data_IF_340979439767
#
_entry.id   IF_340979439767
#
_cell.length_a   1.000
_cell.length_b   1.000
_cell.length_c   1.000
_cell.angle_alpha   90.00
_cell.angle_beta   90.00
_cell.angle_gamma   90.00
#
_symmetry.space_group_name_H-M   'P 1'
#
loop_
_entity.id
_entity.type
_entity.pdbx_description
1 polymer ?
#
# COMPACT_ATOMS: atom_id res chain seq x y z
N UNK A 1 -31.56 -52.59 -41.61
CA UNK A 1 -30.52 -52.37 -40.49
C UNK A 1 -29.18 -52.41 -40.43
N UNK A 2 -28.57 -51.39 -41.27
CA UNK A 2 -27.14 -50.58 -41.88
C UNK A 2 -26.89 -49.07 -41.05
N UNK A 3 -27.65 -48.54 -40.24
CA UNK A 3 -27.45 -47.51 -40.04
C UNK A 3 -27.34 -46.90 -38.67
N UNK A 4 -27.58 -47.95 -37.32
CA UNK A 4 -27.44 -47.85 -36.22
C UNK A 4 -25.69 -47.74 -35.62
N UNK A 5 -24.84 -48.11 -36.38
CA UNK A 5 -23.63 -48.72 -35.94
C UNK A 5 -22.34 -47.09 -35.93
N UNK A 6 -22.93 -46.51 -36.69
CA UNK A 6 -22.18 -45.21 -36.95
C UNK A 6 -22.52 -44.14 -35.88
N UNK A 7 -23.54 -44.10 -35.03
CA UNK A 7 -23.45 -42.92 -33.94
C UNK A 7 -23.14 -43.23 -32.46
N UNK A 8 -22.93 -44.71 -32.44
CA UNK A 8 -22.58 -45.67 -31.70
C UNK A 8 -20.41 -45.09 -31.52
N UNK A 9 -20.35 -44.94 -32.41
CA UNK A 9 -18.40 -44.75 -32.69
C UNK A 9 -17.83 -43.13 -32.21
N UNK A 10 -19.45 -41.98 -32.74
CA UNK A 10 -18.76 -41.19 -32.72
C UNK A 10 -19.11 -40.43 -30.88
N UNK A 11 -20.34 -41.45 -30.66
CA UNK A 11 -20.33 -40.60 -29.01
C UNK A 11 -19.17 -41.37 -28.20
N UNK A 12 -18.73 -42.46 -28.43
CA UNK A 12 -17.74 -42.74 -27.75
C UNK A 12 -16.08 -42.35 -28.03
N UNK A 13 -15.72 -41.38 -29.20
CA UNK A 13 -14.67 -40.76 -29.03
C UNK A 13 -15.48 -39.37 -28.57
N UNK A 14 -16.40 -38.82 -28.26
CA UNK A 14 -16.70 -37.37 -27.71
C UNK A 14 -16.71 -37.71 -26.50
N UNK A 15 -16.57 -38.75 -25.58
CA UNK A 15 -16.45 -39.00 -24.14
C UNK A 15 -15.26 -39.35 -23.93
N UNK A 16 -14.14 -39.62 -24.76
CA UNK A 16 -12.85 -40.02 -24.84
C UNK A 16 -11.74 -38.43 -24.62
N UNK A 17 -12.00 -37.95 -24.90
CA UNK A 17 -11.67 -36.41 -25.07
C UNK A 17 -12.11 -35.33 -23.85
N UNK A 18 -13.04 -35.43 -23.29
CA UNK A 18 -13.46 -35.52 -21.97
C UNK A 18 -12.91 -35.28 -20.49
N UNK A 19 -12.15 -36.28 -20.74
CA UNK A 19 -10.83 -36.41 -19.45
C UNK A 19 -9.27 -36.46 -18.94
N UNK A 20 -9.31 -35.31 -19.58
CA UNK A 20 -7.72 -34.88 -18.98
C UNK A 20 -7.49 -33.40 -18.62
N UNK A 21 -8.76 -32.86 -18.43
CA UNK A 21 -8.83 -31.39 -17.73
C UNK A 21 -8.22 -31.28 -16.46
N UNK A 22 -7.57 -32.56 -15.47
CA UNK A 22 -7.54 -31.97 -14.02
C UNK A 22 -6.51 -30.89 -13.98
N UNK A 23 -7.66 -29.49 -14.40
CA UNK A 23 -7.45 -28.02 -13.60
C UNK A 23 -7.38 -28.17 -12.33
N UNK A 24 -6.19 -28.67 -11.59
CA UNK A 24 -6.02 -28.37 -9.91
C UNK A 24 -6.29 -26.81 -9.82
N UNK A 25 -7.96 -26.42 -9.34
CA UNK A 25 -8.48 -25.01 -9.18
C UNK A 25 -8.33 -24.97 -7.55
N UNK A 26 -7.57 -23.96 -6.90
CA UNK A 26 -7.74 -23.80 -5.40
C UNK A 26 -7.54 -22.68 -5.24
N UNK A 27 -8.86 -22.76 -4.11
CA UNK A 27 -8.90 -21.78 -3.66
C UNK A 27 -8.33 -21.77 -2.48
N UNK A 28 -7.74 -20.06 -1.60
CA UNK A 28 -7.21 -19.91 -0.77
C UNK A 28 -7.81 -19.55 0.45
N UNK A 29 -8.16 -19.53 1.40
CA UNK A 29 -8.88 -18.38 2.46
C UNK A 29 -7.58 -18.19 3.21
N UNK A 30 -6.83 -16.85 3.80
CA UNK A 30 -5.82 -16.46 4.32
C UNK A 30 -6.45 -15.06 5.29
N UNK A 31 -5.46 -14.67 5.95
CA UNK A 31 -5.68 -13.69 7.12
C UNK A 31 -4.20 -12.64 7.99
N UNK A 32 -4.58 -11.86 8.21
CA UNK A 32 -3.86 -11.46 9.45
C UNK A 32 -4.46 -10.43 10.41
N UNK A 33 -4.18 -10.89 11.64
CA UNK A 33 -4.68 -9.75 12.77
C UNK A 33 -3.62 -9.40 13.51
N UNK A 34 -4.02 -8.38 13.86
CA UNK A 34 -2.94 -7.34 14.61
C UNK A 34 -3.34 -6.55 15.44
N UNK A 35 -2.94 -6.71 16.87
CA UNK A 35 -3.53 -5.43 17.77
C UNK A 35 -2.67 -5.55 19.16
N UNK A 36 -2.67 -3.97 19.54
CA UNK A 36 -1.40 -3.56 20.09
C UNK A 36 -2.35 -2.23 21.24
N UNK A 37 -1.22 -2.23 22.39
CA UNK A 37 -1.54 -1.60 23.38
C UNK A 37 -0.59 0.06 22.83
N UNK A 38 -0.78 0.97 22.40
CA UNK A 38 -0.32 2.15 21.73
C UNK A 38 -0.64 3.47 23.07
N UNK A 39 0.73 4.05 22.75
CA UNK A 39 0.69 5.13 23.82
C UNK A 39 1.40 6.80 23.33
N UNK A 40 0.17 7.51 23.16
CA UNK A 40 1.09 8.80 22.71
C UNK A 40 1.16 9.74 24.06
N UNK A 41 2.26 10.55 23.52
CA UNK A 41 2.54 11.61 24.80
C UNK A 41 1.72 12.50 24.44
N UNK A 42 1.30 12.54 23.22
CA UNK A 42 0.49 14.32 22.56
C UNK A 42 -0.28 13.74 21.73
N UNK A 43 -1.60 13.97 21.39
CA UNK A 43 -2.59 13.87 20.62
C UNK A 43 -3.61 14.98 20.74
N UNK A 44 -4.04 15.84 20.07
CA UNK A 44 -4.86 17.06 20.57
C UNK A 44 -4.35 17.93 21.69
N UNK A 45 -3.20 17.87 22.28
CA UNK A 45 -2.81 18.21 23.50
C UNK A 45 -3.24 17.47 24.76
N UNK A 46 -3.21 16.08 24.59
CA UNK A 46 -3.39 15.10 25.35
C UNK A 46 -2.60 14.43 25.40
N UNK A 47 -2.27 13.43 26.26
CA UNK A 47 -1.68 11.77 26.23
C UNK A 47 -2.72 10.77 26.40
N UNK A 48 -2.56 10.16 25.12
CA UNK A 48 -3.30 8.94 24.61
C UNK A 48 -2.84 6.95 25.12
N UNK A 49 -3.67 6.93 25.67
CA UNK A 49 -3.81 4.95 25.50
C UNK A 49 -4.57 4.47 24.81
N UNK A 50 -4.87 3.59 23.80
CA UNK A 50 -5.37 2.93 23.57
C UNK A 50 -5.20 1.29 22.69
N UNK A 51 -6.52 0.51 22.33
CA UNK A 51 -6.52 0.14 21.48
C UNK A 51 -6.37 0.16 20.26
N UNK A 52 -4.60 -0.06 19.76
CA UNK A 52 -4.98 0.15 17.97
C UNK A 52 -4.67 -1.25 17.33
N UNK A 53 -4.85 -1.15 16.22
CA UNK A 53 -4.86 -2.13 15.32
C UNK A 53 -4.19 -2.16 13.97
N UNK A 54 -3.34 -2.74 13.14
CA UNK A 54 -2.80 -2.45 12.30
C UNK A 54 -1.66 -1.82 12.45
N UNK A 55 -0.58 -2.26 13.60
CA UNK A 55 0.96 -1.26 13.57
C UNK A 55 2.13 -2.30 13.38
N UNK A 56 2.31 -3.25 12.83
CA UNK A 56 3.33 -4.28 12.30
C UNK A 56 2.16 -4.98 11.20
N UNK A 57 0.72 -5.48 11.02
CA UNK A 57 0.55 -6.28 9.69
C UNK A 57 -1.03 -5.46 9.96
N UNK A 58 -1.42 -5.52 8.90
CA UNK A 58 -2.83 -4.64 8.19
C UNK A 58 -3.90 -6.05 9.06
N UNK A 59 -5.26 -5.72 9.63
CA UNK A 59 -5.97 -6.25 10.32
C UNK A 59 -7.18 -6.71 8.53
N UNK A 60 -6.93 -8.27 7.80
CA UNK A 60 -7.13 -8.16 6.72
C UNK A 60 -7.55 -9.68 6.94
N UNK A 61 -9.03 -10.05 5.58
CA UNK A 61 -8.78 -11.55 5.41
C UNK A 61 -9.27 -11.50 3.75
N UNK A 62 -8.71 -12.80 3.36
CA UNK A 62 -9.08 -12.76 2.09
C UNK A 62 -9.26 -14.05 1.59
N UNK A 63 -9.54 -13.81 0.01
CA UNK A 63 -9.42 -15.51 -0.61
C UNK A 63 -8.79 -14.78 -2.42
N UNK A 64 -7.95 -15.65 -2.46
CA UNK A 64 -7.11 -16.09 -3.84
C UNK A 64 -7.41 -17.25 -4.60
N UNK A 65 -7.89 -17.52 -5.66
CA UNK A 65 -7.75 -18.51 -6.51
C UNK A 65 -6.71 -18.68 -7.61
N UNK A 66 -6.38 -19.85 -7.93
CA UNK A 66 -6.10 -20.07 -9.29
C UNK A 66 -6.74 -21.59 -9.80
N UNK A 67 -6.95 -21.19 -11.03
CA UNK A 67 -7.39 -21.97 -12.11
C UNK A 67 -6.66 -22.02 -12.89
N UNK A 68 -5.60 -23.39 -13.72
CA UNK A 68 -4.90 -23.85 -14.77
C UNK A 68 -5.36 -23.90 -16.23
N UNK A 69 -5.83 -23.32 -16.80
CA UNK A 69 -6.35 -22.87 -18.31
C UNK A 69 -5.43 -23.89 -19.18
N UNK A 70 -4.32 -24.98 -18.87
CA UNK A 70 -3.75 -24.95 -19.51
C UNK A 70 -3.10 -24.39 -20.84
N UNK A 71 -1.37 -24.61 -21.71
CA UNK A 71 -0.77 -24.23 -22.50
C UNK A 71 -0.23 -22.41 -21.48
N UNK A 72 0.63 -22.73 -20.32
CA UNK A 72 0.82 -21.91 -19.00
C UNK A 72 0.04 -21.29 -18.90
N UNK A 73 -1.43 -20.69 -18.95
CA UNK A 73 -1.88 -19.75 -18.63
C UNK A 73 -2.76 -20.07 -17.34
N UNK A 74 -3.00 -19.25 -16.66
CA UNK A 74 -3.77 -19.38 -15.21
C UNK A 74 -4.93 -18.70 -15.13
N UNK A 75 -6.16 -18.27 -14.58
CA UNK A 75 -6.72 -17.58 -14.68
C UNK A 75 -6.70 -17.72 -12.91
N UNK A 76 -6.83 -16.49 -12.70
CA UNK A 76 -6.73 -15.95 -11.20
C UNK A 76 -7.38 -14.57 -10.45
N UNK A 77 -7.75 -14.93 -9.24
CA UNK A 77 -8.25 -13.67 -8.73
C UNK A 77 -7.89 -13.67 -7.02
N UNK A 78 -8.59 -12.20 -6.70
CA UNK A 78 -8.09 -11.90 -5.48
C UNK A 78 -9.10 -11.27 -4.91
N UNK A 79 -9.55 -11.49 -3.37
CA UNK A 79 -10.76 -10.88 -3.03
C UNK A 79 -10.04 -10.43 -1.38
N UNK A 80 -10.10 -9.28 -1.14
CA UNK A 80 -9.33 -9.53 0.39
C UNK A 80 -10.03 -7.62 0.99
N UNK A 81 -10.44 -8.01 2.48
CA UNK A 81 -11.42 -7.23 3.42
C UNK A 81 -10.43 -6.48 4.19
N UNK A 82 -9.94 -5.51 4.26
CA UNK A 82 -9.91 -4.84 5.86
C UNK A 82 -10.37 -4.44 6.50
N UNK A 83 -10.56 -4.37 7.73
CA UNK A 83 -11.26 -4.19 9.03
C UNK A 83 -10.33 -3.11 10.37
N UNK A 84 -11.47 -3.12 11.12
CA UNK A 84 -11.18 -3.01 12.12
C UNK A 84 -10.79 -3.79 13.41
N UNK A 85 -9.89 -4.61 13.92
CA UNK A 85 -10.22 -5.59 15.14
C UNK A 85 -10.87 -4.81 16.30
N UNK A 86 -10.52 -3.64 16.61
CA UNK A 86 -11.27 -3.71 18.40
C UNK A 86 -13.27 -2.60 18.04
N UNK A 87 -13.25 -2.25 16.65
CA UNK A 87 -14.61 -2.25 16.37
C UNK A 87 -15.48 -3.29 15.44
N UNK A 88 -14.81 -4.33 15.19
CA UNK A 88 -15.69 -5.51 13.65
C UNK A 88 -15.60 -4.11 12.42
N UNK A 89 -15.47 -3.04 12.14
CA UNK A 89 -16.39 -2.06 11.13
C UNK A 89 -14.98 -2.21 9.89
N UNK A 90 -15.93 -2.59 8.84
CA UNK A 90 -14.79 -2.51 7.35
C UNK A 90 -13.78 -1.07 7.61
N UNK A 91 -12.69 -1.40 6.66
CA UNK A 91 -11.88 -0.60 6.79
C UNK A 91 -12.24 0.55 4.87
N UNK A 92 -11.44 1.00 4.93
CA UNK A 92 -11.44 1.71 2.50
C UNK A 92 -12.53 2.59 2.72
N UNK A 93 -13.52 2.77 3.80
CA UNK A 93 -14.86 3.64 3.63
C UNK A 93 -15.53 2.58 3.63
N UNK A 94 -15.63 1.87 4.57
CA UNK A 94 -16.59 0.72 4.33
C UNK A 94 -16.75 -0.49 3.32
N UNK A 95 -15.68 -0.52 2.32
CA UNK A 95 -15.89 -1.66 1.45
C UNK A 95 -15.92 -3.36 2.08
N UNK A 96 -16.96 -3.80 1.49
CA UNK A 96 -16.26 -5.54 1.68
C UNK A 96 -15.03 -5.84 1.47
N UNK A 97 -14.41 -5.17 -0.19
CA UNK A 97 -13.49 -6.07 -0.21
C UNK A 97 -12.87 -4.56 -0.75
N UNK A 98 -12.33 -4.03 0.44
CA UNK A 98 -11.79 -3.06 0.34
C UNK A 98 -9.93 -2.78 0.03
N UNK A 99 -9.66 -4.06 0.32
CA UNK A 99 -7.87 -4.21 -0.51
C UNK A 99 -7.64 -4.16 -1.41
N UNK A 100 -8.34 -5.86 -1.92
CA UNK A 100 -8.41 -6.08 -3.17
C UNK A 100 -9.58 -6.67 -3.92
N UNK A 101 -10.02 -6.13 -5.19
CA UNK A 101 -11.10 -6.80 -5.92
C UNK A 101 -10.76 -6.89 -7.07
N UNK A 102 -9.46 -8.06 -7.54
CA UNK A 102 -9.28 -8.28 -9.41
C UNK A 102 -9.66 -9.71 -9.28
N UNK A 103 -9.34 -9.81 -10.61
CA UNK A 103 -9.51 -10.88 -11.61
C UNK A 103 -8.42 -10.77 -12.37
N UNK A 104 -8.16 -11.81 -12.92
CA UNK A 104 -7.00 -11.58 -14.15
C UNK A 104 -6.63 -12.93 -14.47
N UNK A 105 -5.32 -12.91 -15.69
CA UNK A 105 -4.85 -14.05 -16.48
C UNK A 105 -3.41 -14.01 -16.06
N UNK A 106 -2.91 -14.87 -15.72
CA UNK A 106 -1.36 -15.22 -15.48
C UNK A 106 -0.30 -16.12 -16.37
N UNK A 107 0.53 -16.27 -16.67
CA UNK A 107 1.50 -16.71 -17.51
C UNK A 107 2.86 -16.78 -17.15
N UNK A 108 3.65 -17.76 -16.87
CA UNK A 108 5.13 -17.58 -16.77
C UNK A 108 5.84 -17.07 -17.53
N UNK A 109 5.36 -17.17 -19.26
CA UNK A 109 5.94 -16.29 -20.04
C UNK A 109 5.94 -15.18 -20.53
N UNK A 110 4.73 -14.67 -19.97
CA UNK A 110 3.92 -13.67 -21.04
C UNK A 110 3.89 -12.35 -19.87
N UNK A 111 3.49 -12.88 -18.62
CA UNK A 111 3.58 -11.99 -17.60
C UNK A 111 1.57 -12.29 -16.95
N UNK A 112 1.59 -10.92 -15.98
CA UNK A 112 0.11 -10.89 -15.41
C UNK A 112 -0.46 -10.33 -15.88
N UNK A 113 -1.96 -9.97 -16.19
CA UNK A 113 -2.96 -9.14 -16.25
C UNK A 113 -3.62 -9.31 -15.48
N UNK A 114 -4.81 -7.93 -14.67
CA UNK A 114 -5.48 -8.32 -14.08
C UNK A 114 -6.15 -6.91 -13.90
N UNK A 115 -7.20 -7.05 -14.02
CA UNK A 115 -8.33 -5.90 -13.93
C UNK A 115 -9.50 -5.75 -12.61
N UNK A 116 -9.34 -4.63 -12.13
CA UNK A 116 -10.04 -4.72 -10.46
C UNK A 116 -9.56 -2.96 -9.60
N UNK A 117 -10.28 -3.74 -8.41
CA UNK A 117 -9.86 -2.81 -7.87
C UNK A 117 -7.99 -3.45 -7.05
N UNK A 118 -7.21 -2.58 -6.88
CA UNK A 118 -5.67 -3.53 -6.59
C UNK A 118 -4.78 -2.15 -5.93
N UNK A 119 -3.44 -2.36 -5.75
CA UNK A 119 -2.50 -1.68 -5.15
C UNK A 119 -2.00 -0.98 -6.41
N UNK A 120 -1.32 -0.32 -6.75
CA UNK A 120 0.06 0.38 -7.63
C UNK A 120 1.30 0.09 -7.71
N UNK A 121 1.72 0.16 -8.86
CA UNK A 121 2.82 -0.38 -9.24
C UNK A 121 4.24 -0.08 -8.38
N UNK A 122 4.12 0.87 -7.46
CA UNK A 122 4.97 1.52 -6.75
C UNK A 122 5.01 0.58 -5.30
N UNK A 123 3.90 0.12 -4.95
CA UNK A 123 3.81 -0.69 -3.67
C UNK A 123 4.01 -1.96 -4.07
N UNK A 124 3.61 -2.53 -5.34
CA UNK A 124 4.04 -3.95 -5.58
C UNK A 124 5.68 -4.22 -5.71
N UNK A 125 6.37 -2.89 -6.41
CA UNK A 125 8.04 -3.13 -6.43
C UNK A 125 8.62 -2.25 -6.01
N UNK A 126 8.54 -0.81 -5.43
CA UNK A 126 9.08 -0.35 -4.82
C UNK A 126 9.04 -0.46 -3.19
N UNK A 127 7.78 -0.44 -2.79
CA UNK A 127 7.37 -0.53 -1.12
C UNK A 127 8.09 -1.86 -0.45
N UNK A 128 8.10 -2.86 -0.88
CA UNK A 128 9.25 -3.80 -0.46
C UNK A 128 10.67 -3.71 -0.28
N UNK A 129 11.30 -2.76 -0.89
CA UNK A 129 12.51 -1.99 -0.64
C UNK A 129 12.91 -1.35 0.39
N UNK A 130 11.58 -0.55 1.37
CA UNK A 130 11.63 0.08 2.11
C UNK A 130 11.56 -0.20 3.88
N UNK A 131 11.34 0.44 4.69
CA UNK A 131 10.85 0.08 6.00
C UNK A 131 9.68 0.17 6.40
N UNK A 132 8.70 -0.07 5.58
CA UNK A 132 7.10 0.09 5.55
C UNK A 132 6.90 -1.70 6.37
N UNK A 133 7.86 -2.71 6.22
CA UNK A 133 7.53 -3.92 6.52
C UNK A 133 7.67 -4.28 8.10
N UNK A 134 8.57 -2.63 8.53
CA UNK A 134 8.85 -2.81 10.12
C UNK A 134 7.31 -1.83 11.14
N UNK A 135 6.67 -1.68 10.66
CA UNK A 135 5.40 -1.11 10.87
C UNK A 135 4.89 0.57 10.32
N UNK A 136 4.20 1.22 10.71
CA UNK A 136 3.95 2.65 10.19
C UNK A 136 4.53 3.43 10.59
N UNK A 137 5.23 3.27 11.69
CA UNK A 137 6.11 4.53 12.66
C UNK A 137 7.36 4.75 11.94
N UNK A 138 7.70 3.49 10.96
CA UNK A 138 8.74 3.62 10.17
C UNK A 138 8.61 4.25 8.73
N UNK A 139 8.04 4.48 8.73
CA UNK A 139 7.17 5.65 7.17
C UNK A 139 7.12 6.46 7.03
N UNK A 140 6.44 7.51 5.89
CA UNK A 140 6.04 8.97 6.05
C UNK A 140 5.17 9.26 6.81
N UNK A 141 5.79 10.45 7.37
CA UNK A 141 5.12 11.42 7.82
C UNK A 141 3.23 11.29 7.22
N UNK A 142 2.37 10.82 8.18
CA UNK A 142 1.01 10.90 7.06
C UNK A 142 1.02 10.16 5.99
N UNK A 143 1.65 9.32 5.62
CA UNK A 143 1.98 8.49 4.46
C UNK A 143 1.73 9.38 3.29
N UNK A 144 1.98 11.21 2.93
CA UNK A 144 1.90 11.74 2.02
C UNK A 144 2.35 11.25 0.76
N UNK A 145 3.07 10.05 0.59
CA UNK A 145 4.03 9.94 -0.44
C UNK A 145 2.91 8.55 -0.69
N UNK A 146 2.38 7.56 -0.03
CA UNK A 146 1.70 6.62 -0.26
C UNK A 146 2.74 5.26 -0.34
N UNK A 147 3.71 5.47 0.81
CA UNK A 147 4.80 4.32 1.30
C UNK A 147 4.27 3.61 2.18
N UNK A 148 3.17 3.75 2.93
CA UNK A 148 2.26 2.92 3.63
C UNK A 148 1.01 2.29 3.19
N UNK A 149 1.11 2.51 1.60
CA UNK A 149 -0.08 1.65 0.47
C UNK A 149 -1.71 2.21 1.34
N UNK A 150 -1.91 3.25 1.82
CA UNK A 150 -3.26 3.95 2.21
C UNK A 150 -3.88 4.31 1.39
N UNK A 151 -3.62 4.48 -0.49
CA UNK A 151 -4.87 4.34 -1.06
C UNK A 151 -4.61 3.12 -2.24
N UNK A 152 -5.31 3.18 -2.96
CA UNK A 152 -5.86 2.13 -3.85
C UNK A 152 -6.55 2.31 -5.18
N UNK A 153 -6.29 1.89 -6.43
CA UNK A 153 -6.41 2.10 -7.70
C UNK A 153 -7.54 1.14 -7.78
N UNK A 154 -9.08 2.07 -8.25
CA UNK A 154 -9.93 1.17 -8.60
C UNK A 154 -10.45 1.51 -10.39
N UNK A 155 -11.07 0.53 -10.77
CA UNK A 155 -11.32 0.39 -12.15
C UNK A 155 -10.72 0.64 -12.96
N UNK A 156 -9.20 -0.57 -12.55
CA UNK A 156 -7.94 -0.73 -13.16
C UNK A 156 -7.87 -1.85 -13.93
N UNK A 157 -7.02 -1.40 -14.95
CA UNK A 157 -6.40 -2.65 -15.35
C UNK A 157 -4.34 -2.34 -15.27
N UNK A 158 -3.88 -3.58 -14.74
CA UNK A 158 -2.50 -3.61 -14.60
C UNK A 158 -2.15 -4.66 -15.33
N UNK A 159 -0.64 -4.58 -15.65
CA UNK A 159 0.40 -5.68 -16.41
C UNK A 159 1.59 -5.80 -15.46
N UNK A 160 2.24 -6.87 -14.97
CA UNK A 160 3.04 -7.39 -14.08
C UNK A 160 4.21 -8.70 -15.37
N UNK A 161 5.58 -7.83 -15.87
CA UNK A 161 6.25 -9.04 -16.48
C UNK A 161 6.43 -9.53 -15.68
N UNK A 162 7.37 -10.92 -16.30
CA UNK A 162 7.81 -12.07 -15.61
C UNK A 162 9.50 -11.61 -15.28
N UNK A 163 9.81 -12.11 -14.39
CA UNK A 163 11.33 -11.49 -13.97
C UNK A 163 12.24 -12.17 -15.48
N UNK A 164 12.69 -10.91 -15.95
CA UNK A 164 14.24 -11.24 -17.18
C UNK A 164 15.29 -10.96 -16.44
N UNK A 165 16.17 -12.01 -15.59
CA UNK A 165 17.79 -11.64 -15.45
C UNK A 165 17.20 -10.71 -14.36
N UNK A 166 16.53 -10.75 -13.20
CA UNK A 166 16.75 -9.82 -12.08
C UNK A 166 15.99 -8.93 -12.37
N UNK A 167 15.75 -8.49 -13.41
CA UNK A 167 14.96 -7.41 -14.07
C UNK A 167 12.91 -7.83 -13.96
N UNK A 168 12.04 -7.07 -13.25
CA UNK A 168 10.49 -7.02 -13.73
C UNK A 168 10.29 -5.20 -13.54
N UNK A 169 9.14 -4.96 -14.57
CA UNK A 169 8.33 -3.98 -14.61
C UNK A 169 6.99 -4.26 -14.40
N UNK A 170 6.28 -3.19 -14.20
CA UNK A 170 4.57 -2.83 -13.45
C UNK A 170 4.20 -1.87 -14.39
N UNK A 171 2.67 -1.79 -15.18
CA UNK A 171 2.03 -1.00 -15.79
C UNK A 171 0.71 -0.97 -15.18
N UNK A 172 0.70 0.16 -15.27
CA UNK A 172 -0.90 0.52 -14.74
C UNK A 172 -2.05 1.46 -14.99
N UNK A 173 -3.44 1.18 -15.50
CA UNK A 173 -3.52 2.52 -15.77
C UNK A 173 -5.14 2.14 -15.33
N UNK A 174 -5.79 3.58 -14.90
CA UNK A 174 -7.42 3.40 -14.07
C UNK A 174 -8.35 4.50 -14.94
N UNK A 175 -9.13 3.64 -15.45
CA UNK A 175 -10.20 4.20 -16.09
C UNK A 175 -11.76 4.92 -15.40
N UNK A 176 -11.26 6.83 -15.35
CA UNK A 176 -12.27 7.30 -14.84
C UNK A 176 -13.88 6.76 -14.94
N UNK A 177 -14.25 6.70 -15.57
CA UNK A 177 -15.74 6.33 -15.98
C UNK A 177 -16.53 7.28 -16.07
N UNK A 178 -16.16 8.14 -16.66
CA UNK A 178 -16.87 9.40 -16.71
C UNK A 178 -17.22 9.78 -18.53
N UNK A 179 -18.34 9.46 -18.60
CA UNK A 179 -19.08 9.49 -20.10
C UNK A 179 -18.39 10.78 -21.02
N UNK A 180 -18.26 10.03 -21.73
CA UNK A 180 -17.55 11.39 -22.21
C UNK A 180 -16.38 11.91 -22.55
N UNK A 181 -15.76 11.80 -21.46
CA UNK A 181 -14.58 11.84 -21.05
C UNK A 181 -13.69 10.82 -20.33
N UNK A 182 -12.84 10.38 -21.17
CA UNK A 182 -12.14 8.91 -21.20
C UNK A 182 -10.96 9.32 -19.73
N UNK A 183 -10.44 10.49 -20.07
CA UNK A 183 -9.18 11.04 -19.21
C UNK A 183 -9.72 11.93 -18.09
N UNK A 184 -10.91 11.72 -17.53
CA UNK A 184 -11.79 12.33 -16.84
C UNK A 184 -11.39 11.68 -15.21
N UNK A 185 -10.50 11.91 -14.20
CA UNK A 185 -10.40 10.81 -12.79
C UNK A 185 -9.63 9.78 -13.20
N UNK A 186 -9.10 9.92 -13.98
CA UNK A 186 -7.86 8.65 -14.58
C UNK A 186 -6.81 8.85 -13.44
N UNK A 187 -5.72 7.18 -13.83
CA UNK A 187 -4.87 7.09 -12.59
C UNK A 187 -3.73 6.75 -13.50
N UNK A 188 -2.45 6.18 -13.60
CA UNK A 188 -1.44 5.92 -13.83
C UNK A 188 -0.83 5.68 -13.07
N UNK A 189 0.21 3.88 -13.20
CA UNK A 189 1.51 4.11 -12.44
C UNK A 189 2.06 2.86 -12.98
N UNK A 190 3.97 3.02 -13.21
CA UNK A 190 4.43 2.61 -13.29
C UNK A 190 5.95 1.98 -12.62
N UNK A 191 6.56 1.02 -12.88
CA UNK A 191 7.50 0.70 -11.79
C UNK A 191 8.30 -0.19 -12.41
N UNK A 192 9.68 -0.30 -11.98
CA UNK A 192 10.49 -1.18 -12.34
C UNK A 192 11.25 -1.46 -11.27
N UNK A 193 11.81 -2.82 -11.28
CA UNK A 193 12.52 -3.45 -10.24
C UNK A 193 13.64 -4.48 -10.45
N UNK A 194 15.21 -4.51 -10.10
CA UNK A 194 15.81 -4.81 -10.37
C UNK A 194 16.78 -5.84 -9.33
N UNK A 195 16.61 -7.02 -9.29
CA UNK A 195 17.60 -8.24 -7.81
C UNK A 195 18.17 -8.52 -8.60
N UNK A 196 20.04 -9.11 -7.94
CA UNK A 196 20.71 -9.39 -7.91
C UNK A 196 22.17 -9.81 -6.84
N UNK A 197 22.13 -11.01 -6.46
CA UNK A 197 22.48 -11.26 -4.80
C UNK A 197 22.01 -10.70 -3.93
N UNK A 198 23.16 -9.84 -3.38
CA UNK A 198 22.60 -9.32 -2.30
C UNK A 198 21.63 -7.48 -2.56
N UNK A 199 21.86 -7.17 -3.96
CA UNK A 199 21.28 -6.14 -3.96
C UNK A 199 20.01 -5.65 -4.62
N UNK A 200 19.45 -4.81 -4.01
CA UNK A 200 18.26 -4.68 -4.95
C UNK A 200 17.78 -3.18 -4.97
N UNK A 201 16.89 -3.06 -6.23
CA UNK A 201 16.86 -1.19 -6.55
C UNK A 201 15.78 -1.64 -7.20
N UNK A 202 14.11 -0.30 -7.03
CA UNK A 202 13.43 0.16 -7.92
C UNK A 202 13.05 1.36 -7.95
N UNK A 203 12.18 1.49 -8.42
CA UNK A 203 11.74 2.98 -9.14
C UNK A 203 10.41 3.07 -9.77
N UNK A 204 9.67 3.96 -9.28
CA UNK A 204 8.30 4.05 -9.80
C UNK A 204 7.75 5.09 -9.81
N UNK A 205 6.60 5.18 -10.36
CA UNK A 205 5.87 6.37 -9.92
C UNK A 205 3.90 6.35 -10.06
N UNK A 206 2.88 6.96 -9.55
CA UNK A 206 1.71 6.77 -9.61
C UNK A 206 1.22 8.43 -9.45
N UNK A 207 0.78 8.52 -10.51
CA UNK A 207 -0.37 9.44 -10.91
C UNK A 207 -1.87 9.49 -10.39
N UNK A 208 -2.61 10.36 -9.79
CA UNK A 208 -3.76 10.09 -9.65
C UNK A 208 -4.74 11.24 -9.88
N UNK A 209 -6.18 11.39 -10.36
CA UNK A 209 -6.73 12.81 -11.29
C UNK A 209 -8.16 12.62 -10.61
N UNK A 210 -8.40 13.69 -9.27
CA UNK A 210 -9.37 14.22 -8.93
C UNK A 210 -10.19 15.46 -10.03
N UNK A 211 -10.66 15.48 -10.81
CA UNK A 211 -11.32 16.67 -11.69
C UNK A 211 -12.95 16.89 -11.34
N UNK A 212 -13.49 16.57 -10.02
CA UNK A 212 -14.55 16.53 -9.82
C UNK A 212 -15.51 16.38 -10.58
N UNK A 213 -15.55 15.68 -12.09
CA UNK A 213 -16.76 15.67 -12.82
C UNK A 213 -17.36 14.57 -12.97
N UNK A 214 -17.82 14.10 -11.51
CA UNK A 214 -17.81 12.28 -11.32
C UNK A 214 -18.02 11.43 -11.49
N UNK A 215 -18.64 10.06 -11.78
CA UNK A 215 -17.94 8.95 -12.24
C UNK A 215 -16.96 8.31 -11.23
N UNK A 216 -16.82 6.68 -11.32
CA UNK A 216 -16.55 6.07 -10.83
C UNK A 216 -15.15 6.97 -9.45
N UNK A 217 -14.49 7.54 -10.43
CA UNK A 217 -13.15 7.69 -9.65
C UNK A 217 -12.17 6.76 -9.84
N UNK A 218 -10.89 7.00 -9.86
CA UNK A 218 -10.03 5.57 -9.73
C UNK A 218 -8.88 5.22 -8.66
N UNK A 219 -8.67 6.28 -8.02
CA UNK A 219 -8.05 6.44 -6.80
C UNK A 219 -9.06 6.41 -5.20
N UNK A 220 -8.51 5.78 -4.48
CA UNK A 220 -9.44 6.54 -2.77
C UNK A 220 -8.88 8.09 -2.76
N UNK A 221 -10.00 8.37 -2.30
CA UNK A 221 -9.65 9.78 -1.73
C UNK A 221 -9.33 9.63 -0.13
N UNK A 222 -9.75 8.66 0.56
CA UNK A 222 -9.59 8.87 1.88
C UNK A 222 -8.33 8.10 2.40
N UNK A 223 -6.85 8.94 1.47
CA UNK A 223 -5.60 8.98 2.24
C UNK A 223 -5.97 9.81 3.30
N UNK A 224 -5.46 8.48 4.38
CA UNK A 224 -5.70 9.73 5.77
C UNK A 224 -4.49 10.45 5.95
N UNK A 225 -4.32 11.65 6.74
CA UNK A 225 -3.00 12.28 6.34
C UNK A 225 -3.00 13.30 7.74
N UNK A 226 -2.42 12.84 8.68
CA UNK A 226 -1.96 13.25 9.89
C UNK A 226 -0.72 14.76 9.82
N UNK A 227 -0.31 14.77 8.71
CA UNK A 227 0.14 15.87 8.61
C UNK A 227 0.20 17.16 7.76
N UNK A 228 -1.03 16.68 7.12
CA UNK A 228 -2.10 17.76 6.50
C UNK A 228 -3.45 17.63 6.10
N UNK A 229 -4.17 17.91 6.94
CA UNK A 229 -5.97 17.12 7.54
C UNK A 229 -6.51 17.48 5.95
N UNK A 230 -5.79 18.18 4.53
CA UNK A 230 -6.26 18.44 3.35
C UNK A 230 -6.08 16.98 2.76
N UNK A 231 -5.20 16.40 2.92
CA UNK A 231 -5.61 15.35 2.33
C UNK A 231 -6.48 13.49 2.99
N UNK A 232 -6.88 13.99 4.32
CA UNK A 232 -8.15 13.29 4.27
C UNK A 232 -9.01 12.92 2.93
N UNK A 233 -10.24 12.77 4.02
CA UNK A 233 -11.21 12.19 3.30
C UNK A 233 -11.94 13.43 2.16
N UNK A 234 -11.33 14.11 1.12
CA UNK A 234 -10.78 15.17 0.39
C UNK A 234 -12.20 15.35 -0.14
N UNK A 235 -12.44 16.48 -0.51
CA UNK A 235 -12.53 17.48 -2.05
C UNK A 235 -11.43 18.41 -2.47
N UNK A 236 -10.27 18.25 -1.43
CA UNK A 236 -9.74 19.28 -1.87
C UNK A 236 -8.18 19.28 -3.27
N UNK A 237 -8.36 17.76 -3.03
CA UNK A 237 -6.80 17.70 -3.84
C UNK A 237 -7.38 17.27 -5.28
N UNK A 238 -6.94 17.94 -6.38
CA UNK A 238 -7.36 17.71 -7.69
C UNK A 238 -6.33 17.02 -8.53
N UNK A 239 -5.48 16.44 -8.05
CA UNK A 239 -4.44 15.66 -8.35
C UNK A 239 -3.31 15.23 -7.51
N UNK A 240 -2.70 13.72 -7.46
CA UNK A 240 -1.58 14.01 -7.08
C UNK A 240 -0.37 13.18 -8.24
N UNK A 241 0.87 13.50 -7.78
CA UNK A 241 1.93 12.46 -8.33
C UNK A 241 3.15 12.54 -7.37
N UNK A 242 3.56 11.29 -7.32
CA UNK A 242 4.10 10.32 -6.26
C UNK A 242 5.26 9.97 -6.96
N UNK A 243 6.11 10.03 -6.32
CA UNK A 243 7.70 9.48 -7.63
C UNK A 243 8.34 8.56 -6.57
N UNK A 244 8.67 7.32 -6.66
CA UNK A 244 9.11 6.75 -5.73
C UNK A 244 11.12 6.16 -6.36
N UNK A 245 12.07 6.22 -5.34
CA UNK A 245 13.43 5.47 -5.85
C UNK A 245 13.67 4.80 -4.31
N UNK A 246 14.21 3.32 -4.00
CA UNK A 246 14.47 2.78 -3.24
C UNK A 246 15.47 1.55 -3.74
N UNK A 247 16.66 1.29 -2.77
CA UNK A 247 17.67 0.70 -2.88
C UNK A 247 18.01 -0.28 -1.39
N UNK A 248 17.98 -1.48 -1.47
CA UNK A 248 18.11 -2.84 -0.53
C UNK A 248 19.45 -3.20 -0.57
N UNK A 249 20.05 -3.01 0.28
CA UNK A 249 21.22 -4.51 0.49
C UNK A 249 21.02 -5.05 1.55
N UNK A 250 21.22 -6.44 1.08
CA UNK A 250 21.48 -7.67 2.10
C UNK A 250 22.90 -8.16 2.25
N UNK A 251 23.09 -7.56 3.59
CA UNK A 251 24.77 -8.39 3.97
C UNK A 251 24.29 -9.36 5.31
N UNK A 252 24.52 -10.55 4.79
CA UNK A 252 24.42 -11.78 6.00
C UNK A 252 23.44 -11.42 7.15
N UNK A 253 22.69 -11.51 8.03
CA UNK A 253 21.85 -10.96 8.91
C UNK A 253 21.51 -9.12 8.71
N UNK A 254 22.25 -8.69 8.27
CA UNK A 254 21.67 -7.29 8.05
C UNK A 254 21.11 -6.93 6.65
N UNK A 255 20.01 -5.94 6.72
CA UNK A 255 19.54 -5.07 5.61
C UNK A 255 19.36 -3.95 6.11
N UNK A 256 19.57 -3.41 4.86
CA UNK A 256 19.66 -1.72 4.66
C UNK A 256 19.27 -1.74 3.26
N UNK A 257 18.36 -0.32 3.46
CA UNK A 257 17.01 0.54 3.19
C UNK A 257 17.67 1.68 3.10
N UNK A 258 17.52 2.45 2.00
CA UNK A 258 17.40 3.64 1.39
C UNK A 258 16.27 3.91 0.51
N UNK A 259 15.64 5.00 0.34
CA UNK A 259 14.86 5.50 -0.57
C UNK A 259 14.54 7.06 -0.48
N UNK A 260 14.01 7.26 -1.55
CA UNK A 260 13.28 8.89 -1.67
C UNK A 260 12.31 9.08 -2.66
N UNK A 261 11.53 9.68 -1.95
CA UNK A 261 10.48 10.48 -2.92
C UNK A 261 10.39 11.35 -2.93
N UNK A 262 9.04 11.95 -4.18
CA UNK A 262 8.56 13.07 -4.11
C UNK A 262 6.90 13.32 -4.48
N UNK A 263 6.43 13.57 -3.42
CA UNK A 263 4.96 14.09 -3.77
C UNK A 263 4.28 15.10 -3.49
N UNK A 264 4.05 15.59 -5.07
CA UNK A 264 2.94 16.69 -5.69
C UNK A 264 1.62 16.36 -5.26
N UNK A 265 0.56 17.72 -4.97
CA UNK A 265 -0.31 17.54 -4.67
C UNK A 265 -1.10 19.03 -5.32
N UNK A 266 -1.85 18.59 -5.83
CA UNK A 266 -2.57 20.17 -6.33
C UNK A 266 -3.92 20.29 -6.01
N UNK A 267 -4.40 21.36 -6.10
CA UNK A 267 -5.76 22.03 -5.06
C UNK A 267 -7.01 21.44 -6.36
N UNK A 268 -8.30 21.24 -6.35
CA UNK A 268 -9.19 20.57 -6.78
C UNK A 268 -9.66 22.23 -7.37
N UNK A 269 -9.63 22.86 -6.33
CA UNK A 269 -10.23 24.32 -6.24
C UNK A 269 -9.15 25.35 -5.43
N UNK A 270 -9.49 26.32 -5.69
CA UNK A 270 -9.38 27.73 -4.93
C UNK A 270 -9.53 27.70 -3.46
N UNK A 271 -8.65 27.20 -2.49
CA UNK A 271 -8.86 27.15 -1.10
C UNK A 271 -7.95 28.77 -0.68
N UNK A 272 -8.14 28.90 0.48
CA UNK A 272 -7.67 30.58 0.88
C UNK A 272 -6.03 30.35 1.09
N UNK A 273 -5.80 28.90 1.41
CA UNK A 273 -4.40 28.40 1.99
C UNK A 273 -3.85 27.24 0.64
N UNK A 274 -4.35 26.64 0.46
CA UNK A 274 -3.91 25.41 -0.39
C UNK A 274 -4.88 25.89 -1.81
N UNK A 275 -4.34 27.01 -2.42
CA UNK A 275 -4.51 27.58 -3.69
C UNK A 275 -3.83 27.13 -4.83
N UNK A 276 -2.52 26.80 -4.94
CA UNK A 276 -1.00 25.99 -5.53
C UNK A 276 -0.85 24.78 -4.97
N UNK A 277 0.24 24.02 -6.28
CA UNK A 277 0.78 22.86 -5.76
C UNK A 277 1.83 22.93 -4.23
N UNK A 278 1.35 21.71 -3.72
CA UNK A 278 2.17 21.27 -2.55
C UNK A 278 2.95 20.23 -3.13
N UNK A 279 4.43 19.98 -2.28
CA UNK A 279 5.45 18.99 -2.58
C UNK A 279 5.60 19.25 -1.35
N UNK A 280 6.14 17.30 -1.09
CA UNK A 280 6.75 16.65 -0.30
C UNK A 280 7.79 16.03 -0.64
N UNK A 281 9.42 16.54 -0.40
CA UNK A 281 10.38 15.65 -0.73
C UNK A 281 10.41 14.82 1.15
N UNK A 282 11.10 13.61 1.02
CA UNK A 282 11.03 12.31 1.52
C UNK A 282 12.77 11.77 1.47
N UNK A 283 13.26 11.67 2.72
CA UNK A 283 14.56 10.65 2.10
C UNK A 283 14.14 9.89 3.65
N UNK A 284 14.56 8.80 3.29
CA UNK A 284 14.74 7.79 4.54
C UNK A 284 15.99 6.50 4.50
N UNK A 285 15.99 6.01 5.35
CA UNK A 285 17.23 5.10 5.51
C UNK A 285 16.82 4.28 6.90
N UNK A 286 17.26 3.17 6.91
CA UNK A 286 16.64 1.83 7.46
C UNK A 286 17.81 1.17 7.73
N UNK A 287 17.73 0.14 8.89
CA UNK A 287 18.16 -1.23 9.15
C UNK A 287 17.59 -2.14 9.87
N UNK A 288 17.29 -3.25 9.58
CA UNK A 288 16.85 -4.61 10.06
C UNK A 288 17.91 -5.47 10.13
N UNK A 289 18.28 -5.76 11.76
CA UNK A 289 18.87 -6.92 12.32
C UNK A 289 18.41 -8.18 12.93
N UNK A 290 18.76 -9.39 11.94
CA UNK A 290 18.20 -10.56 12.62
C UNK A 290 19.05 -11.39 13.27
N UNK A 291 18.73 -10.59 14.65
CA UNK A 291 19.65 -11.21 15.74
C UNK A 291 19.94 -12.69 16.20
N UNK A 292 18.62 -13.54 16.07
CA UNK A 292 18.32 -14.89 15.78
C UNK A 292 17.04 -15.24 14.64
N UNK A 293 17.14 -16.58 14.53
CA UNK A 293 15.76 -16.53 14.25
C UNK A 293 14.31 -16.45 14.80
N UNK A 294 14.49 -16.35 16.15
CA UNK A 294 13.22 -15.94 16.61
C UNK A 294 12.93 -14.14 16.66
N UNK A 295 14.39 -13.36 17.02
CA UNK A 295 14.62 -12.05 17.09
C UNK A 295 14.98 -10.82 16.32
N UNK A 296 14.31 -10.13 15.53
CA UNK A 296 14.96 -8.95 14.95
C UNK A 296 14.54 -7.73 15.47
N UNK A 297 15.93 -6.49 14.82
CA UNK A 297 15.85 -5.18 15.87
C UNK A 297 15.76 -4.37 14.49
N UNK A 298 14.53 -3.60 14.40
CA UNK A 298 14.81 -2.34 13.55
C UNK A 298 15.07 -1.15 14.06
N UNK A 299 15.99 -0.10 13.25
CA UNK A 299 16.12 1.15 13.16
C UNK A 299 15.85 2.01 11.70
N UNK A 300 14.83 2.93 11.99
CA UNK A 300 14.67 3.71 10.74
C UNK A 300 15.05 5.57 10.90
N UNK A 301 15.46 6.39 10.42
CA UNK A 301 15.39 7.90 9.97
C UNK A 301 14.39 8.11 9.17
N UNK A 302 12.98 9.17 8.93
CA UNK A 302 12.82 9.95 7.92
C UNK A 302 12.80 11.03 8.18
N UNK A 303 13.37 11.78 7.08
CA UNK A 303 12.81 13.21 6.97
C UNK A 303 11.93 13.95 5.65
N UNK A 304 10.94 14.40 5.89
CA UNK A 304 10.25 15.32 5.07
C UNK A 304 10.19 16.18 5.03
N UNK A 305 10.27 16.75 3.93
CA UNK A 305 10.13 18.88 3.51
C UNK A 305 9.11 19.20 2.78
N UNK A 306 7.82 19.34 3.39
CA UNK A 306 6.50 20.19 2.79
C UNK A 306 7.61 21.79 1.82
N UNK A 307 7.19 22.04 0.97
CA UNK A 307 7.29 23.21 0.17
C UNK A 307 6.37 23.97 -1.07
N UNK A 308 5.60 24.81 -0.89
CA UNK A 308 4.61 25.33 -1.90
C UNK A 308 3.62 25.86 -0.71
N UNK A 309 2.14 25.99 -0.77
CA UNK A 309 1.37 26.79 0.47
C UNK A 309 2.10 26.84 1.58
N UNK A 310 2.65 25.51 2.17
CA UNK A 310 3.16 25.58 3.73
C UNK A 310 4.78 25.42 3.13
N UNK A 311 5.38 25.47 4.21
CA UNK A 311 6.66 25.17 4.77
C UNK A 311 6.98 24.18 5.79
N UNK A 312 6.90 23.16 5.93
CA UNK A 312 7.15 22.25 6.89
C UNK A 312 8.42 21.12 6.45
N UNK A 313 9.19 20.77 8.08
CA UNK A 313 10.17 19.85 8.33
C UNK A 313 9.31 19.01 8.94
N UNK A 314 10.07 17.33 8.72
CA UNK A 314 9.26 16.76 9.83
C UNK A 314 10.68 15.47 9.88
N UNK A 315 11.27 15.35 10.85
CA UNK A 315 12.06 14.07 11.40
C UNK A 315 11.94 13.37 12.16
N UNK A 316 11.64 12.25 11.95
CA UNK A 316 10.99 10.97 12.48
C UNK A 316 12.17 10.06 12.93
N UNK A 317 12.26 9.36 13.96
CA UNK A 317 13.43 8.39 14.14
C UNK A 317 12.06 7.06 14.85
N UNK A 318 12.43 5.73 14.69
CA UNK A 318 11.66 4.92 14.85
C UNK A 318 12.91 3.69 15.10
N UNK A 319 12.18 2.57 16.11
CA UNK A 319 13.36 1.44 16.66
C UNK A 319 12.14 0.16 16.74
N UNK A 320 12.46 -0.63 16.47
CA UNK A 320 11.40 -1.90 17.41
C UNK A 320 11.99 -3.27 16.99
N UNK A 321 11.78 -4.23 17.93
CA UNK A 321 11.91 -5.33 18.03
C UNK A 321 10.62 -6.21 17.78
N UNK A 322 10.79 -7.16 16.84
CA UNK A 322 10.42 -8.44 17.08
C UNK A 322 10.22 -9.61 17.91
N UNK A 323 10.11 -10.05 18.14
CA UNK A 323 9.68 -11.69 18.70
C UNK A 323 9.01 -13.02 17.95
N UNK A 324 9.08 -13.70 17.16
CA UNK A 324 8.38 -14.76 16.62
C UNK A 324 8.19 -15.61 17.32
N UNK A 325 6.69 -15.56 18.09
CA UNK A 325 6.92 -17.16 18.42
C UNK A 325 6.45 -18.32 18.42
N UNK A 326 6.05 -18.11 16.79
CA UNK A 326 5.96 -19.47 15.61
C UNK A 326 6.27 -18.51 14.30
N UNK A 327 6.01 -19.40 13.25
CA UNK A 327 6.09 -19.03 11.71
C UNK A 327 4.93 -17.77 10.90
N UNK A 328 3.74 -17.71 12.21
CA UNK A 328 2.98 -17.31 12.39
C UNK A 328 2.40 -16.32 13.27
N UNK A 329 3.30 -16.47 14.41
CA UNK A 329 2.67 -15.19 15.57
C UNK A 329 3.80 -14.63 16.20
N UNK A 330 3.78 -13.34 16.15
CA UNK A 330 5.21 -12.46 16.48
C UNK A 330 4.61 -11.50 17.22
N UNK A 331 5.44 -11.20 18.72
CA UNK A 331 5.26 -10.44 19.45
C UNK A 331 6.11 -9.09 18.91
N UNK A 332 5.64 -8.09 19.26
CA UNK A 332 6.25 -7.01 19.08
C UNK A 332 6.07 -5.59 20.03
N UNK A 333 7.46 -4.79 19.60
CA UNK A 333 7.44 -3.30 20.36
C UNK A 333 8.39 -2.39 19.35
N UNK A 334 7.96 -0.88 19.47
CA UNK A 334 7.73 -0.09 18.34
C UNK A 334 7.89 0.96 19.32
N UNK A 335 9.31 1.98 19.36
CA UNK A 335 9.25 3.04 19.44
C UNK A 335 9.41 4.27 18.44
N UNK A 336 8.86 5.55 18.53
CA UNK A 336 8.69 6.44 17.72
C UNK A 336 9.02 7.91 18.31
N UNK A 337 9.60 8.85 17.85
CA UNK A 337 10.10 10.44 17.88
C UNK A 337 10.14 10.48 16.91
N UNK A 338 8.97 11.89 16.68
CA UNK A 338 8.90 12.86 15.52
C UNK A 338 9.27 14.27 16.01
N UNK A 339 9.50 15.19 15.24
CA UNK A 339 9.90 16.16 15.49
C UNK A 339 9.51 17.31 14.27
N UNK A 340 8.25 17.88 14.39
CA UNK A 340 7.78 18.95 13.07
C UNK A 340 8.53 20.11 13.47
N UNK A 341 8.85 21.15 12.27
CA UNK A 341 8.95 22.42 12.19
C UNK A 341 8.34 23.30 11.09
N UNK A 342 7.86 24.57 11.04
CA UNK A 342 7.60 25.35 10.39
C UNK A 342 5.59 25.30 10.27
N UNK A 343 5.45 25.27 9.05
CA UNK A 343 3.68 25.52 9.15
C UNK A 343 3.15 24.31 8.02
N UNK A 344 2.20 24.11 8.48
CA UNK A 344 1.32 22.99 7.34
C UNK A 344 -0.37 24.07 7.39
N UNK A 345 -1.46 23.14 6.28
CA UNK A 345 -2.43 24.20 6.58
C UNK A 345 -3.47 23.53 7.58
N UNK A 346 -4.39 24.32 8.07
CA UNK A 346 -5.78 23.77 8.65
C UNK A 346 -6.47 22.80 7.89
N UNK A 347 -7.60 22.24 8.59
CA UNK A 347 -8.22 21.38 8.18
C UNK A 347 -9.23 21.33 6.87
N UNK A 348 -9.69 22.56 7.20
CA UNK A 348 -10.38 23.46 6.04
C UNK A 348 -9.95 23.87 4.87
N UNK A 349 -8.44 23.70 4.53
CA UNK A 349 -7.73 23.92 3.88
C UNK A 349 -7.29 25.66 3.56
N UNK A 350 -8.23 26.78 4.81
CA UNK A 350 -8.55 27.96 4.37
C UNK A 350 -6.76 28.65 5.25
N UNK A 351 -6.50 28.03 6.39
CA UNK A 351 -5.25 28.96 6.99
C UNK A 351 -4.16 28.24 7.08
N UNK A 352 -3.20 28.87 7.11
CA UNK A 352 -1.80 28.20 7.49
C UNK A 352 -1.54 27.96 9.26
N UNK A 353 -1.07 26.55 9.73
CA UNK A 353 -1.48 26.66 11.25
C UNK A 353 0.28 26.04 11.22
N UNK A 354 0.85 25.92 12.24
CA UNK A 354 2.27 25.16 13.16
C UNK A 354 1.94 23.66 12.69
N UNK A 355 3.11 23.20 12.27
CA UNK A 355 3.20 21.95 11.97
C UNK A 355 3.50 21.15 13.26
N UNK A 356 2.87 20.23 13.30
CA UNK A 356 2.25 19.30 14.49
C UNK A 356 3.46 17.70 14.11
N UNK A 357 4.51 17.24 15.12
CA UNK A 357 4.98 16.20 15.39
C UNK A 357 4.12 14.93 14.92
N UNK A 358 4.42 13.78 14.33
CA UNK A 358 4.02 12.76 13.69
C UNK A 358 4.70 11.87 13.46
N UNK A 359 4.54 10.55 13.99
CA UNK A 359 5.26 9.68 14.24
C UNK A 359 4.81 8.69 13.05
N UNK A 360 5.28 9.10 11.94
CA UNK A 360 4.70 7.73 11.19
C UNK A 360 3.91 7.83 10.21
N UNK A 361 3.32 7.06 9.88
CA UNK A 361 1.28 6.95 9.70
C UNK A 361 0.69 6.52 10.38
N UNK A 362 1.08 6.50 12.30
CA UNK A 362 0.22 6.78 13.07
C UNK A 362 -0.84 7.53 13.50
N UNK A 363 -1.98 7.58 12.79
CA UNK A 363 -2.98 8.30 13.02
C UNK A 363 -3.53 9.79 13.95
N UNK A 364 -2.78 9.60 15.03
CA UNK A 364 -2.77 10.63 15.83
C UNK A 364 -1.53 11.84 15.97
N UNK A 365 -2.09 12.86 15.02
CA UNK A 365 -1.02 14.09 15.26
C UNK A 365 -0.85 14.84 16.33
N UNK A 366 -0.24 15.04 16.34
CA UNK A 366 0.40 16.24 17.94
C UNK A 366 -0.10 17.80 17.62
N UNK A 367 -0.43 18.10 18.87
CA UNK A 367 -0.95 19.67 18.38
C UNK A 367 0.45 20.45 18.99
N UNK A 368 1.56 19.39 18.93
CA UNK A 368 2.78 20.37 19.15
C UNK A 368 3.72 20.03 18.91
N UNK A 369 5.65 20.57 18.40
CA UNK A 369 6.20 20.39 17.28
C UNK A 369 6.67 18.73 17.53
N UNK A 370 6.21 18.33 19.11
CA UNK A 370 6.75 16.94 19.40
C UNK A 370 5.85 15.89 19.68
N UNK A 371 6.30 14.67 18.92
CA UNK A 371 5.78 13.04 19.06
C UNK A 371 6.45 12.65 19.68
N UNK A 372 6.08 11.24 21.00
CA UNK A 372 6.46 10.26 20.72
C UNK A 372 5.76 9.13 21.26
N UNK A 373 5.46 7.94 20.42
CA UNK A 373 4.68 7.10 20.64
C UNK A 373 5.54 5.79 21.20
N UNK A 374 4.72 5.03 21.66
CA UNK A 374 5.13 3.73 21.98
C UNK A 374 3.79 2.48 21.94
N UNK A 375 4.37 1.28 20.98
CA UNK A 375 3.33 0.41 20.91
C UNK A 375 3.86 -0.82 21.08
N UNK A 376 3.00 -1.58 21.89
CA UNK A 376 3.53 -3.08 22.42
C UNK A 376 2.26 -4.16 21.79
N UNK A 377 2.78 -5.35 20.52
CA UNK A 377 1.45 -5.81 19.57
C UNK A 377 1.97 -7.05 19.77
N UNK A 378 0.90 -7.53 19.15
CA UNK A 378 0.52 -9.04 18.79
C UNK A 378 0.23 -9.38 17.58
N UNK A 379 1.03 -9.89 16.44
CA UNK A 379 0.31 -10.28 15.13
C UNK A 379 0.09 -11.65 14.63
N UNK A 380 -0.49 -12.28 14.46
CA UNK A 380 -0.67 -13.47 13.63
C UNK A 380 -1.35 -13.94 12.29
N UNK A 381 -0.69 -14.75 11.82
CA UNK A 381 -1.78 -15.24 10.29
C UNK A 381 -2.28 -16.23 10.13
N UNK A 382 -2.94 -16.77 9.22
CA UNK A 382 -3.86 -17.89 9.13
C UNK A 382 -3.85 -18.16 7.79
#
# INVERSE_FOLDING_TARGET
>A
MKNLTVFSSVALVMLAVASTAHAQSRITLYGELDNAIAYYNNTGHASLVELQGADLTANEWGMKGVEDLGNRFQAIFNLENGFNINTGKLSQGGRLFGKNAWVGVNSDVFGKVTVGRQLDTTVDLVQPLTADGYGPAFTTPGDVDNNDNTFRLQNSIKYSSPIYAGLQFELMYGLGGVAGNASSQESSSASIAYAHGAFSAAAGYVFAKNDGAGGVGTADQTQNSSVTPLFGDDPFVGSRLITHVAVQYVWNELTANVRYSNAQWKPYASFAAFNRKETFNTGAASLDYQMTPAVALNIGYTYTRSTGGSSATYNNVAAGVEYSLSKRTTLYAIGGYSHAHGTTFSEDGNHIVSAGGTVGDLESSSATPNQVALIFGLTTKF
#
